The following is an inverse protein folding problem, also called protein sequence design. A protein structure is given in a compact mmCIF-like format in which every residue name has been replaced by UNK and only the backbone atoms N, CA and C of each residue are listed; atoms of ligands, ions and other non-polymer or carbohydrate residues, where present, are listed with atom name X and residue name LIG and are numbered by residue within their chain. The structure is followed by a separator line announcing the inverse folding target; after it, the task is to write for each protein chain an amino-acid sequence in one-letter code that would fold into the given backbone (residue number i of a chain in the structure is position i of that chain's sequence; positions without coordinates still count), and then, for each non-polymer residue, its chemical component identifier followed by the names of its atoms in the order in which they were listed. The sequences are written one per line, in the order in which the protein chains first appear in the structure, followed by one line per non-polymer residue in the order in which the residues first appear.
data_IF_526939781620
#
_entry.id   IF_526939781620
#
_cell.length_a   1.000
_cell.length_b   1.000
_cell.length_c   1.000
_cell.angle_alpha   90.00
_cell.angle_beta   90.00
_cell.angle_gamma   90.00
#
_symmetry.space_group_name_H-M   'P 1'
#
loop_
_entity.id
_entity.type
_entity.pdbx_description
1 polymer ?
#
# COMPACT_ATOMS: atom_id res chain seq x y z
N UNK A 1 -31.15 -11.48 -40.86
CA UNK A 1 -31.93 -11.49 -39.41
C UNK A 1 -31.28 -11.97 -37.98
N UNK A 2 -30.93 -11.98 -37.06
CA UNK A 2 -30.61 -12.23 -36.14
C UNK A 2 -29.14 -12.97 -35.82
N UNK A 3 -28.60 -13.13 -34.28
CA UNK A 3 -27.97 -12.18 -33.80
C UNK A 3 -26.47 -12.34 -33.17
N UNK A 4 -26.34 -11.12 -32.74
CA UNK A 4 -25.11 -10.36 -32.13
C UNK A 4 -24.86 -11.82 -30.96
N UNK A 5 -23.89 -12.42 -30.58
CA UNK A 5 -23.19 -13.25 -29.30
C UNK A 5 -22.05 -12.12 -28.64
N UNK A 6 -22.64 -11.39 -28.30
CA UNK A 6 -21.05 -10.96 -27.52
C UNK A 6 -21.37 -11.91 -26.01
N UNK A 7 -19.99 -12.42 -26.09
CA UNK A 7 -19.59 -13.37 -24.74
C UNK A 7 -19.30 -12.34 -23.83
N UNK A 8 -20.23 -11.97 -22.97
CA UNK A 8 -19.21 -10.95 -21.14
C UNK A 8 -18.37 -12.21 -21.04
N UNK A 9 -16.86 -11.73 -21.05
CA UNK A 9 -16.32 -12.60 -19.68
C UNK A 9 -16.00 -12.25 -18.30
N UNK A 10 -17.00 -12.51 -17.66
CA UNK A 10 -17.26 -12.28 -16.17
C UNK A 10 -16.01 -12.56 -15.98
N UNK A 11 -14.77 -11.97 -15.84
CA UNK A 11 -13.71 -11.96 -14.86
C UNK A 11 -14.41 -11.94 -13.35
N UNK A 12 -14.41 -13.25 -13.18
CA UNK A 12 -14.85 -12.96 -11.09
C UNK A 12 -14.18 -12.37 -10.23
N UNK A 13 -13.91 -11.57 -10.04
CA UNK A 13 -13.03 -10.41 -9.19
C UNK A 13 -13.20 -10.77 -7.77
N UNK A 14 -12.52 -12.00 -7.79
CA UNK A 14 -12.32 -12.56 -6.55
C UNK A 14 -10.91 -11.40 -6.09
N UNK A 15 -10.86 -11.18 -4.65
CA UNK A 15 -9.82 -10.48 -4.13
C UNK A 15 -8.49 -11.66 -4.27
N UNK A 16 -8.06 -11.57 -5.05
CA UNK A 16 -6.66 -12.44 -5.43
C UNK A 16 -5.27 -12.59 -4.17
N UNK A 17 -5.65 -13.58 -3.08
CA UNK A 17 -4.96 -14.06 -2.52
C UNK A 17 -3.17 -12.95 -2.65
N UNK A 18 -2.73 -13.39 -3.72
CA UNK A 18 -1.65 -12.49 -3.77
C UNK A 18 -1.99 -10.98 -3.68
N UNK A 19 -2.55 -10.11 -4.05
CA UNK A 19 -3.58 -8.67 -4.17
C UNK A 19 -3.16 -8.49 -2.28
N UNK A 20 -3.63 -9.71 -1.52
CA UNK A 20 -3.92 -8.97 0.04
C UNK A 20 -2.29 -9.01 0.52
N UNK A 21 -2.04 -10.47 0.30
CA UNK A 21 0.08 -10.86 0.62
C UNK A 21 0.72 -9.85 0.19
N UNK A 22 0.69 -8.85 -1.18
CA UNK A 22 0.99 -7.60 -1.73
C UNK A 22 1.06 -6.59 -0.85
N UNK A 23 -0.64 -6.15 -0.34
CA UNK A 23 -0.48 -5.45 0.53
C UNK A 23 -0.15 -5.47 1.68
N UNK A 24 -0.10 -6.71 2.05
CA UNK A 24 0.48 -6.80 3.59
C UNK A 24 1.79 -6.24 4.02
N UNK A 25 2.84 -7.17 2.96
CA UNK A 25 4.12 -6.58 2.21
C UNK A 25 4.33 -4.61 2.23
N UNK A 26 3.41 -4.44 1.53
CA UNK A 26 3.49 -2.81 1.47
C UNK A 26 3.17 -1.86 2.73
N UNK A 27 2.03 -2.56 3.59
CA UNK A 27 2.14 -1.85 5.01
C UNK A 27 3.37 -1.99 5.73
N UNK A 28 3.64 -3.64 6.21
CA UNK A 28 5.25 -3.86 6.39
C UNK A 28 6.49 -2.71 6.23
N UNK A 29 6.53 -2.96 5.05
CA UNK A 29 7.73 -1.83 4.12
C UNK A 29 7.48 -0.12 4.93
N UNK A 30 5.74 -0.10 4.96
CA UNK A 30 5.69 1.33 5.64
C UNK A 30 6.07 1.88 6.42
N UNK A 31 6.02 0.83 7.41
CA UNK A 31 6.08 0.81 9.37
C UNK A 31 7.60 0.86 9.64
N UNK A 32 7.77 -0.12 8.57
CA UNK A 32 10.03 -0.46 8.96
C UNK A 32 9.85 0.93 8.08
N UNK A 33 9.82 1.89 7.73
CA UNK A 33 10.20 3.25 6.57
C UNK A 33 9.62 4.36 7.68
N UNK A 34 9.00 4.42 8.43
CA UNK A 34 8.53 5.69 9.43
C UNK A 34 9.20 5.37 10.74
N UNK A 35 9.87 3.37 11.20
CA UNK A 35 10.28 3.18 12.16
C UNK A 35 11.93 4.46 11.67
N UNK A 36 12.48 3.82 10.47
CA UNK A 36 13.85 4.52 10.41
C UNK A 36 13.95 5.81 10.28
N UNK A 37 12.76 6.43 9.77
CA UNK A 37 12.36 8.27 9.67
C UNK A 37 12.55 8.39 10.99
N UNK A 38 11.79 8.48 12.06
CA UNK A 38 11.99 8.44 13.26
C UNK A 38 13.43 8.33 14.09
N UNK A 39 13.94 7.18 13.52
CA UNK A 39 15.41 7.21 13.88
C UNK A 39 16.37 7.96 13.33
N UNK A 40 15.84 8.29 12.20
CA UNK A 40 16.56 9.69 11.15
C UNK A 40 16.48 10.65 12.16
N UNK A 41 14.93 11.27 12.36
CA UNK A 41 15.25 12.47 13.03
C UNK A 41 15.48 12.97 14.18
N UNK A 42 15.66 11.52 15.03
CA UNK A 42 16.14 11.94 16.59
C UNK A 42 18.17 11.54 16.32
N UNK A 43 18.34 11.20 15.59
CA UNK A 43 19.99 10.80 15.82
C UNK A 43 20.65 11.02 14.69
N UNK A 44 21.35 12.80 14.98
CA UNK A 44 21.85 13.60 14.62
C UNK A 44 23.47 13.23 13.56
N UNK A 45 23.86 11.57 14.50
CA UNK A 45 24.98 11.29 13.48
C UNK A 45 24.37 10.43 12.37
N UNK A 46 23.03 9.87 12.52
CA UNK A 46 22.83 9.29 11.59
C UNK A 46 22.65 10.58 10.37
N UNK A 47 21.97 11.85 10.63
CA UNK A 47 21.78 12.70 9.65
C UNK A 47 23.12 12.93 8.92
N UNK A 48 24.18 13.61 9.63
CA UNK A 48 25.72 13.57 9.22
C UNK A 48 25.88 12.66 8.56
N UNK A 49 26.23 11.43 8.28
CA UNK A 49 26.34 10.54 7.84
C UNK A 49 25.98 10.24 6.67
N UNK A 50 24.42 10.93 6.66
CA UNK A 50 23.66 10.21 5.24
C UNK A 50 23.84 11.61 4.58
N UNK A 51 23.42 12.71 5.29
CA UNK A 51 24.17 13.79 4.33
C UNK A 51 25.75 13.89 3.37
N UNK A 52 26.34 12.89 4.18
CA UNK A 52 27.92 13.20 3.69
C UNK A 52 28.10 11.60 2.90
N UNK A 53 27.31 10.71 2.93
CA UNK A 53 27.49 9.70 1.78
C UNK A 53 26.50 9.11 1.36
N UNK A 54 25.03 9.34 1.00
CA UNK A 54 23.66 9.16 1.05
C UNK A 54 22.88 10.12 0.59
N UNK A 55 23.33 11.16 0.26
CA UNK A 55 22.28 12.28 0.34
C UNK A 55 21.01 11.86 -0.06
N UNK A 56 20.69 11.21 -1.40
CA UNK A 56 19.48 10.98 -1.61
C UNK A 56 18.49 10.58 -0.64
N UNK A 57 19.31 9.64 0.10
CA UNK A 57 18.18 8.66 1.25
C UNK A 57 17.51 9.79 2.32
N UNK A 58 18.88 10.81 2.64
CA UNK A 58 18.28 12.00 3.53
C UNK A 58 16.72 12.34 3.18
N UNK A 59 16.07 12.69 1.49
CA UNK A 59 14.87 12.67 1.34
C UNK A 59 13.90 11.74 2.00
N UNK A 60 14.30 10.79 1.34
CA UNK A 60 13.54 9.75 1.94
C UNK A 60 13.34 9.29 3.16
N UNK A 61 14.07 9.75 4.03
CA UNK A 61 13.75 9.28 5.70
C UNK A 61 13.26 10.86 6.32
N UNK A 62 13.43 11.82 5.44
CA UNK A 62 13.09 13.43 6.29
C UNK A 62 11.07 12.75 6.08
N UNK A 63 10.51 12.11 6.46
CA UNK A 63 9.47 11.90 6.73
C UNK A 63 8.12 12.15 5.76
N UNK A 64 8.21 12.84 5.11
CA UNK A 64 7.34 13.27 4.12
C UNK A 64 6.71 12.24 3.58
N UNK A 65 7.64 11.30 3.04
CA UNK A 65 7.64 10.03 2.34
C UNK A 65 6.67 9.19 3.01
N UNK A 66 7.30 8.84 4.42
CA UNK A 66 6.64 7.67 5.25
C UNK A 66 5.23 7.77 5.49
N UNK A 67 5.02 9.68 5.73
CA UNK A 67 3.48 9.99 6.10
C UNK A 67 2.49 9.82 4.86
N UNK A 68 3.36 10.27 3.76
CA UNK A 68 2.44 10.11 2.37
C UNK A 68 1.86 8.73 2.40
N UNK A 69 2.77 7.47 2.47
CA UNK A 69 2.81 6.36 2.40
C UNK A 69 1.62 5.84 3.73
N UNK A 70 1.62 5.75 4.70
CA UNK A 70 1.12 5.58 5.75
C UNK A 70 -0.29 6.16 5.28
N UNK A 71 -0.87 7.11 4.74
CA UNK A 71 -2.19 7.63 4.37
C UNK A 71 -2.65 6.87 3.04
N UNK A 72 -1.86 6.38 2.42
CA UNK A 72 -2.03 5.49 1.37
C UNK A 72 -2.18 3.88 1.41
N UNK A 73 -1.47 3.55 2.61
CA UNK A 73 -2.07 2.43 3.08
C UNK A 73 -3.15 2.37 4.57
N UNK A 74 -3.94 3.31 4.52
CA UNK A 74 -5.29 3.34 5.37
C UNK A 74 -5.99 3.23 4.06
N UNK A 75 -6.07 4.64 3.41
CA UNK A 75 -6.99 4.28 2.40
C UNK A 75 -7.39 2.80 1.66
N UNK A 76 -6.15 2.55 1.29
CA UNK A 76 -6.08 1.03 0.77
C UNK A 76 -6.58 0.00 1.29
N UNK A 77 -6.55 -0.06 3.17
CA UNK A 77 -7.15 -1.11 3.29
C UNK A 77 -8.65 -0.87 3.44
N UNK A 78 -8.94 0.61 3.75
CA UNK A 78 -10.15 0.67 3.90
C UNK A 78 -11.11 0.38 2.42
N UNK A 79 -10.54 0.45 1.13
CA UNK A 79 -10.86 0.20 0.46
C UNK A 79 -10.60 -1.46 0.09
N UNK A 80 -9.81 -2.08 0.54
CA UNK A 80 -9.87 -3.23 0.30
C UNK A 80 -10.97 -4.14 1.30
N UNK A 81 -11.23 -3.55 2.48
CA UNK A 81 -12.23 -3.83 3.82
C UNK A 81 -13.92 -3.33 2.75
N UNK A 82 -13.60 -2.96 2.19
CA UNK A 82 -15.31 -2.21 1.71
C UNK A 82 -15.46 -3.14 0.36
N UNK A 83 -14.56 -3.67 -0.43
CA UNK A 83 -14.78 -4.73 -1.26
C UNK A 83 -14.75 -6.23 -1.40
N UNK A 84 -14.42 -6.29 0.21
CA UNK A 84 -14.48 -7.51 1.04
C UNK A 84 -16.07 -7.84 1.41
N UNK A 85 -16.25 -6.53 1.92
CA UNK A 85 -17.59 -6.86 2.99
C UNK A 85 -19.37 -6.96 1.40
N UNK A 86 -18.79 -5.84 0.31
CA UNK A 86 -19.73 -6.18 -0.46
C UNK A 86 -19.77 -7.65 -1.34
N UNK A 87 -18.35 -8.45 -1.00
CA UNK A 87 -18.27 -10.03 -1.91
C UNK A 87 -19.17 -10.67 -0.90
N UNK A 88 -19.33 -10.39 0.49
CA UNK A 88 -20.23 -11.15 1.62
C UNK A 88 -21.73 -11.01 1.46
N UNK A 89 -22.32 -9.83 1.29
CA UNK A 89 -23.71 -9.36 1.13
C UNK A 89 -24.39 -10.05 -0.40
N UNK A 90 -23.60 -10.14 -1.66
CA UNK A 90 -23.97 -10.93 -2.71
C UNK A 90 -23.99 -12.34 -2.83
N UNK A 91 -23.61 -13.18 -1.33
CA UNK A 91 -23.95 -14.24 -1.64
C UNK A 91 -24.87 -15.01 -0.63
N UNK A 92 -25.34 -13.96 0.17
CA UNK A 92 -26.61 -13.92 0.91
C UNK A 92 -28.01 -13.63 0.39
N UNK A 93 -28.33 -13.50 -1.20
CA UNK A 93 -29.53 -13.78 -1.44
C UNK A 93 -29.61 -14.56 -2.37
#
# INVERSE_FOLDING_TARGET
MNPTRSTMIRRTRRVDTTLLIAFAQFVIIVLLLSGISAEYQSNRNMQDWIAQNAWPVGYLLNGYLASTLVGVAIGGAFLLLQKWRSTEDVGKE
#
